data_IF_154528787594
#
_entry.id   IF_154528787594
#
_cell.length_a   1.000
_cell.length_b   1.000
_cell.length_c   1.000
_cell.angle_alpha   90.00
_cell.angle_beta   90.00
_cell.angle_gamma   90.00
#
_symmetry.space_group_name_H-M   'P 1'
#
loop_
_entity.id
_entity.type
_entity.pdbx_description
1 polymer ?
#
# COMPACT_ATOMS: atom_id res chain seq x y z
N UNK A 1 30.85 25.04 24.53
CA UNK A 1 28.79 24.49 24.85
C UNK A 1 28.41 23.91 24.06
N UNK A 2 29.11 22.44 23.65
CA UNK A 2 28.23 21.58 22.79
C UNK A 2 26.73 20.06 23.54
N UNK A 3 25.49 21.30 22.78
CA UNK A 3 24.16 20.83 23.31
C UNK A 3 23.79 20.07 22.29
N UNK A 4 23.29 18.28 22.28
CA UNK A 4 22.05 18.11 22.19
C UNK A 4 21.30 18.13 21.13
N UNK A 5 22.12 17.92 20.16
CA UNK A 5 21.13 17.25 18.54
C UNK A 5 21.64 16.19 17.57
N UNK A 6 22.48 15.20 18.01
CA UNK A 6 22.84 14.35 17.71
C UNK A 6 22.19 12.76 17.87
N UNK A 7 21.18 12.38 19.23
CA UNK A 7 20.55 11.19 19.39
C UNK A 7 19.50 11.11 18.58
N UNK A 8 18.95 12.20 18.08
CA UNK A 8 17.56 12.15 17.26
C UNK A 8 17.89 11.77 15.58
N UNK A 9 18.17 12.75 15.03
CA UNK A 9 18.93 12.43 13.67
C UNK A 9 19.46 10.63 13.59
N UNK A 10 20.55 10.53 14.46
CA UNK A 10 21.02 8.58 14.22
C UNK A 10 19.66 7.78 14.59
N UNK A 11 18.73 7.86 15.43
CA UNK A 11 17.69 6.99 15.92
C UNK A 11 16.89 7.31 14.59
N UNK A 12 16.81 8.14 13.76
CA UNK A 12 15.62 8.18 11.98
C UNK A 12 16.61 7.41 11.55
N UNK A 13 18.36 8.10 10.78
CA UNK A 13 19.10 7.15 10.31
C UNK A 13 18.60 5.48 10.36
N UNK A 14 19.04 5.51 11.62
CA UNK A 14 19.42 3.89 11.98
C UNK A 14 17.70 3.01 11.62
N UNK A 15 16.64 3.34 11.90
CA UNK A 15 14.99 3.09 11.97
C UNK A 15 15.37 3.04 10.21
N UNK A 16 15.69 3.94 9.44
CA UNK A 16 16.04 3.69 7.80
C UNK A 16 17.08 2.70 7.86
N UNK A 17 17.86 2.76 8.01
CA UNK A 17 18.88 1.61 7.56
C UNK A 17 18.55 0.11 8.57
N UNK A 18 17.62 -0.19 9.22
CA UNK A 18 17.26 -1.42 9.90
C UNK A 18 15.80 -1.82 8.83
N UNK A 19 15.34 -0.85 8.33
CA UNK A 19 14.64 -1.02 7.27
C UNK A 19 15.48 -1.18 5.88
N UNK A 20 16.27 -0.78 5.48
CA UNK A 20 16.98 -1.07 4.48
C UNK A 20 18.19 -2.13 4.28
N UNK A 21 18.51 -3.28 5.65
CA UNK A 21 18.87 -3.92 5.60
C UNK A 21 18.76 -5.36 5.65
N UNK A 22 17.09 -5.42 5.44
CA UNK A 22 16.15 -6.58 5.05
C UNK A 22 16.25 -6.40 3.44
N UNK A 23 17.14 -5.75 2.53
CA UNK A 23 17.65 -5.41 1.60
C UNK A 23 18.34 -7.13 0.86
N UNK A 24 17.54 -8.23 0.90
CA UNK A 24 17.44 -8.98 -0.05
C UNK A 24 16.06 -9.16 -1.24
N UNK A 25 15.19 -8.52 -0.99
CA UNK A 25 14.37 -8.42 -2.08
C UNK A 25 14.82 -7.67 -3.33
N UNK A 26 16.16 -8.09 -3.88
CA UNK A 26 16.75 -7.45 -5.02
C UNK A 26 15.96 -6.99 -5.97
N UNK A 27 16.03 -6.23 -6.33
CA UNK A 27 15.74 -5.66 -7.56
C UNK A 27 15.10 -6.07 -9.14
N UNK A 28 14.59 -7.25 -9.20
CA UNK A 28 14.59 -8.16 -10.16
C UNK A 28 12.95 -8.67 -10.03
N UNK A 29 12.02 -7.69 -10.77
CA UNK A 29 10.28 -7.79 -10.94
C UNK A 29 10.15 -6.99 -11.62
N UNK A 30 11.11 -7.09 -13.12
CA UNK A 30 11.08 -6.50 -14.08
C UNK A 30 9.56 -6.66 -15.12
N UNK A 31 8.33 -6.25 -14.88
CA UNK A 31 6.85 -6.55 -15.31
C UNK A 31 6.32 -8.15 -15.88
N UNK A 32 7.09 -9.27 -15.15
CA UNK A 32 7.36 -10.51 -15.62
C UNK A 32 7.32 -11.81 -15.13
N UNK A 33 7.76 -11.35 -13.55
CA UNK A 33 7.79 -12.20 -12.43
C UNK A 33 7.38 -12.35 -11.34
N UNK A 34 5.85 -11.76 -10.92
CA UNK A 34 5.24 -11.98 -10.20
C UNK A 34 4.96 -12.97 -9.86
N UNK A 35 5.90 -14.08 -9.57
CA UNK A 35 5.61 -15.79 -9.49
C UNK A 35 6.04 -15.87 -8.18
N UNK A 36 4.81 -16.32 -7.81
CA UNK A 36 4.46 -17.62 -6.25
C UNK A 36 5.26 -16.13 -5.03
N UNK A 37 4.34 -15.23 -4.66
CA UNK A 37 3.85 -14.45 -3.48
C UNK A 37 3.14 -15.39 -2.66
N UNK A 38 3.10 -16.03 -1.81
CA UNK A 38 2.57 -17.05 -0.61
C UNK A 38 1.49 -15.64 0.13
N UNK A 39 1.34 -16.47 0.96
CA UNK A 39 -0.12 -15.76 1.68
C UNK A 39 0.63 -15.16 2.86
N UNK A 40 2.02 -15.42 3.56
CA UNK A 40 3.00 -14.99 4.50
C UNK A 40 3.47 -13.69 3.57
N UNK A 41 4.30 -13.81 3.24
CA UNK A 41 5.11 -12.61 2.45
C UNK A 41 3.91 -11.51 1.84
N UNK A 42 2.87 -11.76 1.10
CA UNK A 42 1.68 -10.90 0.83
C UNK A 42 1.01 -10.26 1.73
N UNK A 43 0.85 -10.96 3.20
CA UNK A 43 0.90 -10.62 4.66
C UNK A 43 1.74 -9.49 5.21
N UNK A 44 2.94 -10.14 5.30
CA UNK A 44 4.46 -8.63 5.01
C UNK A 44 4.07 -7.46 4.58
N UNK A 45 3.69 -7.39 3.14
CA UNK A 45 3.93 -6.62 2.52
C UNK A 45 2.82 -5.68 2.98
N UNK A 46 1.52 -6.19 3.34
CA UNK A 46 0.78 -5.23 3.58
C UNK A 46 1.06 -4.47 5.12
N UNK A 47 1.41 -5.65 5.71
CA UNK A 47 1.92 -4.76 7.04
C UNK A 47 3.13 -3.85 6.88
N UNK A 48 4.14 -4.06 6.18
CA UNK A 48 5.66 -2.89 5.72
C UNK A 48 4.61 -1.52 5.30
N UNK A 49 3.61 -1.79 3.94
CA UNK A 49 2.99 -0.89 3.84
C UNK A 49 1.61 0.06 5.04
N UNK A 50 1.32 -1.12 5.52
CA UNK A 50 0.66 0.08 7.12
C UNK A 50 1.29 0.47 7.59
N UNK A 51 2.85 0.75 7.95
CA UNK A 51 3.93 0.99 8.60
C UNK A 51 4.11 2.32 8.08
N UNK A 52 4.41 2.21 6.31
CA UNK A 52 5.01 3.67 5.54
C UNK A 52 4.00 4.74 5.81
N UNK A 53 2.56 4.09 5.39
CA UNK A 53 1.39 4.77 5.24
C UNK A 53 1.24 5.39 6.91
N UNK A 54 1.16 4.62 7.83
CA UNK A 54 0.85 5.43 9.55
C UNK A 54 2.49 6.89 9.82
N UNK A 55 3.28 6.13 9.35
CA UNK A 55 4.63 7.01 9.07
C UNK A 55 4.19 8.07 8.11
N UNK A 56 3.78 8.33 6.94
CA UNK A 56 3.14 9.28 6.47
C UNK A 56 1.81 10.45 7.12
N UNK A 57 0.91 9.08 7.53
CA UNK A 57 -0.08 10.13 8.42
C UNK A 57 0.21 10.64 9.39
N UNK A 58 1.12 10.02 10.37
CA UNK A 58 1.71 10.85 11.63
C UNK A 58 2.91 11.75 11.40
N UNK A 59 3.67 12.12 9.97
CA UNK A 59 4.69 13.02 9.99
C UNK A 59 4.28 14.25 8.98
N UNK A 60 2.64 13.95 8.27
CA UNK A 60 2.41 14.64 6.89
C UNK A 60 3.04 16.27 7.33
N UNK A 61 2.40 16.62 8.46
CA UNK A 61 2.59 17.91 8.56
C UNK A 61 4.38 18.58 9.16
N UNK A 62 4.77 17.79 9.28
CA UNK A 62 6.62 17.65 9.67
C UNK A 62 7.37 17.82 8.40
N UNK A 63 6.39 17.37 7.05
CA UNK A 63 7.32 17.72 5.50
C UNK A 63 6.73 18.95 5.31
N UNK A 64 7.95 19.13 4.67
CA UNK A 64 8.30 20.27 3.81
C UNK A 64 7.07 20.32 2.68
N UNK A 65 6.53 21.62 2.48
CA UNK A 65 5.49 21.63 1.54
C UNK A 65 5.03 21.02 0.33
N UNK A 66 6.62 20.91 -0.06
CA UNK A 66 6.92 20.22 -1.41
C UNK A 66 6.68 18.89 -1.10
N UNK A 67 7.05 18.19 -0.31
CA UNK A 67 7.43 17.15 0.26
C UNK A 67 6.04 16.24 0.34
N UNK A 68 5.06 16.98 0.92
CA UNK A 68 3.98 16.66 1.38
C UNK A 68 3.08 16.69 -0.09
N UNK A 69 3.21 17.68 -0.84
CA UNK A 69 2.22 17.63 -2.28
C UNK A 69 2.66 16.65 -2.85
N UNK A 70 3.75 15.99 -3.10
CA UNK A 70 4.16 14.94 -3.97
C UNK A 70 3.69 13.64 -3.01
N UNK A 71 3.79 13.36 -1.85
CA UNK A 71 3.12 12.64 -0.83
C UNK A 71 1.79 12.27 -1.49
N UNK A 72 1.21 13.67 -1.33
CA UNK A 72 -0.34 13.25 -1.34
C UNK A 72 -0.56 13.17 -3.21
N UNK A 73 -0.19 13.67 -4.11
CA UNK A 73 0.02 12.92 -5.29
C UNK A 73 -0.33 11.68 -5.38
N UNK A 74 1.04 11.06 -5.27
CA UNK A 74 1.09 9.88 -5.13
C UNK A 74 0.36 8.69 -4.40
N UNK A 75 -0.27 9.18 -3.68
CA UNK A 75 -1.08 8.18 -2.73
C UNK A 75 -2.67 8.78 -3.53
N UNK A 76 -2.57 9.97 -3.54
CA UNK A 76 -4.44 9.62 -4.58
C UNK A 76 -4.17 9.08 -6.01
N UNK A 77 -2.73 9.27 -6.75
CA UNK A 77 -2.68 7.94 -7.89
C UNK A 77 -2.94 6.77 -7.62
N UNK A 78 -2.26 6.42 -6.97
CA UNK A 78 -2.20 4.72 -6.77
C UNK A 78 -3.23 4.14 -6.49
N UNK A 79 -4.30 5.40 -5.63
CA UNK A 79 -6.05 4.42 -5.16
C UNK A 79 -6.76 4.88 -6.46
N UNK A 80 -6.31 6.04 -7.30
CA UNK A 80 -7.08 6.10 -8.48
C UNK A 80 -6.29 4.92 -9.39
N UNK A 81 -5.73 4.17 -9.51
CA UNK A 81 -5.29 3.33 -10.51
C UNK A 81 -5.92 1.97 -10.20
N UNK A 82 -5.95 1.60 -8.78
CA UNK A 82 -6.08 0.74 -8.13
C UNK A 82 -7.83 0.77 -7.85
N UNK A 83 -8.50 1.52 -8.20
CA UNK A 83 -9.82 1.73 -8.88
C UNK A 83 -9.85 1.43 -9.64
N UNK A 84 -9.16 2.22 -10.62
CA UNK A 84 -9.83 1.69 -12.10
C UNK A 84 -9.33 0.67 -12.34
N UNK A 85 -8.76 -0.64 -12.11
CA UNK A 85 -8.35 -1.64 -12.26
C UNK A 85 -8.98 -2.64 -11.89
N UNK A 86 -9.86 -2.30 -10.44
CA UNK A 86 -10.85 -2.85 -10.03
C UNK A 86 -12.19 -2.74 -10.97
N UNK A 87 -12.68 -1.28 -11.01
CA UNK A 87 -13.65 -1.06 -12.36
C UNK A 87 -13.24 -2.25 -13.50
N UNK A 88 -11.95 -2.08 -14.37
CA UNK A 88 -12.26 -2.94 -15.22
C UNK A 88 -12.20 -4.31 -15.25
N UNK A 89 -12.53 -5.22 -14.46
CA UNK A 89 -12.20 -6.47 -14.09
C UNK A 89 -13.45 -6.87 -13.46
N UNK A 90 -14.28 -6.02 -12.70
CA UNK A 90 -15.79 -6.84 -12.53
C UNK A 90 -16.58 -7.37 -13.19
N UNK A 91 -16.42 -6.87 -14.73
CA UNK A 91 -17.22 -7.68 -15.61
C UNK A 91 -16.84 -8.89 -16.07
N UNK A 92 -15.05 -9.16 -15.94
CA UNK A 92 -14.79 -10.35 -16.06
C UNK A 92 -14.45 -11.18 -15.08
N UNK A 93 -14.19 -11.10 -13.94
CA UNK A 93 -13.53 -12.25 -12.69
C UNK A 93 -15.19 -12.96 -12.36
N UNK A 94 -14.54 -13.90 -11.68
CA UNK A 94 -15.71 -14.85 -10.66
C UNK A 94 -16.30 -14.32 -9.93
N UNK A 95 -17.57 -15.07 -9.40
CA UNK A 95 -18.22 -14.44 -8.07
C UNK A 95 -17.56 -13.90 -7.11
N UNK A 96 -16.86 -15.26 -6.55
CA UNK A 96 -15.82 -14.57 -5.03
C UNK A 96 -15.15 -13.34 -5.06
N UNK A 97 -14.21 -13.03 -6.45
CA UNK A 97 -13.29 -11.89 -6.69
C UNK A 97 -14.52 -10.52 -7.22
N UNK A 98 -15.87 -10.61 -7.79
CA UNK A 98 -16.22 -10.00 -7.49
C UNK A 98 -17.05 -9.28 -6.32
N UNK A 99 -17.28 -10.45 -5.57
CA UNK A 99 -17.77 -9.67 -3.95
C UNK A 99 -16.71 -9.09 -3.82
N UNK A 100 -15.53 -9.54 -3.44
CA UNK A 100 -14.35 -8.81 -2.68
C UNK A 100 -14.15 -7.77 -3.36
N UNK A 101 -14.28 -6.98 -4.45
CA UNK A 101 -14.18 -6.08 -5.36
C UNK A 101 -15.17 -5.16 -4.62
N UNK A 102 -16.88 -5.21 -5.06
CA UNK A 102 -17.91 -4.62 -4.29
C UNK A 102 -17.82 -4.55 -2.73
N UNK A 103 -16.79 -5.33 -1.99
CA UNK A 103 -17.23 -4.73 -1.15
C UNK A 103 -16.12 -2.93 -0.66
N UNK A 104 -15.08 -3.43 -1.18
CA UNK A 104 -14.14 -2.40 -1.35
C UNK A 104 -15.07 -0.95 -2.21
N UNK A 105 -15.52 -1.41 -2.80
CA UNK A 105 -16.58 -0.51 -4.22
C UNK A 105 -17.59 0.49 -2.63
N UNK A 106 -18.41 -0.54 -1.65
CA UNK A 106 -19.65 -0.28 -1.14
C UNK A 106 -18.85 0.77 -0.09
N UNK A 107 -17.73 0.01 0.48
CA UNK A 107 -17.37 0.31 2.00
C UNK A 107 -16.86 1.73 1.90
N UNK A 108 -15.90 1.84 0.58
CA UNK A 108 -15.00 3.37 0.23
C UNK A 108 -15.08 4.16 -1.40
N UNK A 109 -15.08 3.37 -2.08
CA UNK A 109 -14.91 4.12 -3.25
C UNK A 109 -16.60 4.93 -3.68
N UNK A 110 -17.76 4.19 -3.21
CA UNK A 110 -18.58 5.57 -3.34
C UNK A 110 -18.58 6.33 -2.49
N UNK A 111 -17.95 6.45 -1.43
CA UNK A 111 -17.77 7.93 -0.78
C UNK A 111 -16.66 8.81 -1.53
N UNK A 112 -17.18 9.64 -2.79
CA UNK A 112 -16.69 10.37 -3.62
C UNK A 112 -15.30 11.18 -2.76
N UNK A 113 -15.22 11.17 -1.93
CA UNK A 113 -14.45 11.45 -0.78
C UNK A 113 -12.92 11.36 -0.82
N UNK A 114 -12.51 10.60 -2.53
CA UNK A 114 -11.25 11.21 -2.56
C UNK A 114 -10.64 12.81 -2.32
N UNK A 115 -10.73 13.10 -1.62
CA UNK A 115 -11.02 15.07 -1.45
C UNK A 115 -9.77 15.61 -1.75
N UNK A 116 -9.20 16.13 -2.09
CA UNK A 116 -7.96 16.93 -2.68
C UNK A 116 -7.44 17.45 -1.44
N UNK A 117 -7.54 16.66 -0.21
CA UNK A 117 -6.40 16.44 0.35
C UNK A 117 -5.34 15.79 1.25
N UNK A 118 -4.06 15.45 1.45
CA UNK A 118 -3.57 14.24 1.55
C UNK A 118 -4.02 13.31 2.64
N UNK A 119 -4.65 14.07 3.88
CA UNK A 119 -5.11 13.75 5.16
C UNK A 119 -6.19 12.75 4.95
N UNK A 120 -7.14 12.68 3.96
CA UNK A 120 -7.88 11.98 3.35
C UNK A 120 -7.93 10.60 3.12
N UNK A 121 -6.57 11.26 1.98
CA UNK A 121 -6.24 9.95 0.93
C UNK A 121 -5.18 8.81 1.76
N UNK A 122 -4.44 9.44 2.95
CA UNK A 122 -3.95 8.62 3.17
C UNK A 122 -4.88 7.54 4.53
N UNK A 123 -5.79 8.12 5.14
CA UNK A 123 -6.72 7.34 5.54
C UNK A 123 -7.44 6.43 5.13
N UNK A 124 -7.80 6.69 3.36
CA UNK A 124 -8.18 5.95 2.72
C UNK A 124 -7.57 4.81 2.66
N UNK A 125 -6.65 5.10 2.14
CA UNK A 125 -4.66 4.03 2.13
C UNK A 125 -5.12 3.13 2.92
N UNK A 126 -5.08 3.16 4.12
CA UNK A 126 -4.96 2.61 5.85
C UNK A 126 -5.69 1.79 5.72
N UNK A 127 -7.39 2.10 5.57
CA UNK A 127 -8.52 1.22 5.56
C UNK A 127 -8.18 0.07 4.15
N UNK A 128 -7.63 0.78 3.08
CA UNK A 128 -8.23 -0.27 2.14
C UNK A 128 -6.53 -1.48 2.61
N UNK A 129 -5.60 -1.22 2.64
CA UNK A 129 -4.63 -2.27 3.63
C UNK A 129 -5.38 -2.91 4.40
N UNK A 130 -6.37 -2.61 5.62
CA UNK A 130 -6.91 -3.38 6.88
C UNK A 130 -8.01 -4.47 5.94
N UNK A 131 -8.47 -4.16 4.46
CA UNK A 131 -9.32 -4.61 4.14
C UNK A 131 -8.73 -5.92 3.40
N UNK A 132 -7.67 -5.54 2.60
CA UNK A 132 -7.13 -6.75 2.40
C UNK A 132 -6.43 -7.68 3.33
N UNK A 133 -5.82 -7.29 4.42
CA UNK A 133 -5.66 -8.31 5.61
C UNK A 133 -6.82 -9.02 5.83
N UNK A 134 -8.11 -8.50 5.86
CA UNK A 134 -9.05 -9.27 6.63
C UNK A 134 -9.68 -9.88 5.17
N UNK A 135 -9.31 -9.78 4.41
CA UNK A 135 -9.81 -10.86 2.86
C UNK A 135 -9.09 -11.53 2.79
N UNK A 136 -7.46 -11.48 3.17
CA UNK A 136 -6.16 -12.18 3.14
C UNK A 136 -6.76 -13.04 3.81
N UNK A 137 -6.88 -13.08 5.04
CA UNK A 137 -7.17 -13.54 6.00
C UNK A 137 -8.41 -14.88 5.96
N UNK A 138 -9.50 -14.43 5.21
CA UNK A 138 -10.93 -14.71 5.45
C UNK A 138 -11.02 -15.47 3.83
N UNK A 139 -10.31 -15.30 3.07
CA UNK A 139 -10.70 -15.84 1.46
C UNK A 139 -9.42 -16.28 0.37
N UNK A 140 -8.46 -16.51 1.99
CA UNK A 140 -6.96 -17.27 0.65
C UNK A 140 -7.10 -18.71 1.66
N UNK A 141 -7.73 -19.66 1.00
CA UNK A 141 -7.16 -20.92 1.78
C UNK A 141 -6.15 -21.70 1.50
N UNK A 142 -5.77 -21.62 -0.32
CA UNK A 142 -4.69 -22.13 -0.76
C UNK A 142 -3.78 -21.20 -1.80
N UNK A 143 -2.54 -21.20 -1.96
CA UNK A 143 -1.38 -20.99 -2.71
C UNK A 143 -2.32 -21.01 -3.98
N UNK A 144 -3.81 -21.46 -4.94
CA UNK A 144 -4.02 -20.91 -6.07
C UNK A 144 -5.23 -19.92 -6.03
N UNK A 145 -6.06 -19.51 -4.54
CA UNK A 145 -6.31 -18.70 -4.23
C UNK A 145 -5.41 -16.98 -5.09
N UNK A 146 -4.07 -16.91 -4.43
CA UNK A 146 -3.06 -15.95 -4.87
C UNK A 146 -3.19 -15.86 -6.34
N UNK A 147 -3.26 -17.01 -7.31
CA UNK A 147 -3.11 -16.53 -8.32
C UNK A 147 -4.22 -15.95 -8.82
N UNK A 148 -5.54 -15.87 -8.83
CA UNK A 148 -6.40 -14.68 -8.68
C UNK A 148 -5.99 -13.86 -9.58
N UNK A 149 -6.75 -13.17 -10.14
CA UNK A 149 -6.34 -11.61 -11.19
C UNK A 149 -6.43 -10.83 -10.01
N UNK A 150 -7.36 -10.80 -9.06
CA UNK A 150 -7.97 -10.63 -7.95
C UNK A 150 -6.65 -9.72 -7.13
N UNK A 151 -6.16 -11.07 -6.82
CA UNK A 151 -4.79 -10.97 -5.55
C UNK A 151 -3.60 -10.50 -6.41
N UNK A 152 -3.28 -11.02 -7.53
CA UNK A 152 -2.10 -10.23 -8.35
C UNK A 152 -2.41 -8.68 -8.46
N UNK A 153 -3.57 -8.27 -8.68
CA UNK A 153 -3.43 -7.07 -8.76
C UNK A 153 -3.28 -5.94 -7.44
N UNK A 154 -3.82 -6.33 -6.32
CA UNK A 154 -3.70 -5.97 -4.65
C UNK A 154 -1.58 -6.50 -4.70
N UNK A 155 -1.24 -7.54 -5.48
CA UNK A 155 0.32 -7.77 -5.14
C UNK A 155 0.76 -6.85 -6.13
N UNK A 156 0.65 -6.54 -6.88
CA UNK A 156 0.69 -5.35 -7.75
C UNK A 156 1.11 -3.89 -7.74
N UNK A 157 -0.26 -3.31 -6.81
CA UNK A 157 -0.60 -2.18 -5.98
C UNK A 157 0.39 -2.61 -4.99
N UNK A 158 0.70 -3.06 -3.84
CA UNK A 158 1.61 -3.56 -2.90
C UNK A 158 2.82 -3.37 -2.98
N UNK A 159 3.24 -4.12 -4.58
CA UNK A 159 4.93 -4.13 -4.59
C UNK A 159 5.61 -2.33 -4.92
N UNK A 160 4.12 -1.15 -4.83
CA UNK A 160 4.27 -0.07 -5.61
C UNK A 160 5.07 0.55 -4.51
N UNK A 161 6.21 1.39 -4.35
CA UNK A 161 6.83 2.35 -3.37
C UNK A 161 6.06 3.42 -3.51
N UNK A 162 6.06 3.99 -2.47
CA UNK A 162 5.96 5.75 -2.50
C UNK A 162 7.19 6.55 -2.95
N UNK A 163 7.37 6.44 -4.04
CA UNK A 163 8.56 7.16 -4.43
C UNK A 163 8.43 8.73 -4.53
N UNK A 164 9.57 9.47 -3.67
CA UNK A 164 9.02 10.42 -4.03
C UNK A 164 10.57 11.69 -4.36
N UNK A 165 10.66 11.86 -5.69
CA UNK A 165 11.61 12.55 -6.11
C UNK A 165 11.84 13.77 -6.13
#
# INVERSE_FOLDING_TARGET
MFGHTFPRAVFITLNIFILVNEYNFTEATTYGQITNIDAQQLRQLIVRRQGEISFYHNHLFDLSPRYRKLVNKWIIYLLKKLKFDFTQMISIENETNKYLIMQLEKKYWYSDSLRKDGYSAIRMYKKILTIFDDQLKNYVHSWTDLESPYWKRITMFLLKNIKVY
#
